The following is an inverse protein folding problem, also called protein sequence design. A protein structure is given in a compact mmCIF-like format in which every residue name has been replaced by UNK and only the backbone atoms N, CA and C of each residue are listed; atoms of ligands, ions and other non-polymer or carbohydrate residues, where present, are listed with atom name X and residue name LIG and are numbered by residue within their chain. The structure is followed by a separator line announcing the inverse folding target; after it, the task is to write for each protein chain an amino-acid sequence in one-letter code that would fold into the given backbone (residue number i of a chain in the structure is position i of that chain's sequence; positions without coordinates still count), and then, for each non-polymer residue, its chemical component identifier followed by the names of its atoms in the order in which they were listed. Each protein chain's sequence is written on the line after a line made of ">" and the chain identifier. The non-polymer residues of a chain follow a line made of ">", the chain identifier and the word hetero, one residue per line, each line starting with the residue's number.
data_IF_592966848897
#
_entry.id   IF_592966848897
#
_cell.length_a   1.000
_cell.length_b   1.000
_cell.length_c   1.000
_cell.angle_alpha   90.00
_cell.angle_beta   90.00
_cell.angle_gamma   90.00
#
_symmetry.space_group_name_H-M   'P 1'
#
loop_
_entity.id
_entity.type
_entity.pdbx_description
1 polymer ?
#
# COMPACT_ATOMS: atom_id res chain seq x y z
N UNK A 1 27.82 -6.46 9.56
CA UNK A 1 27.88 -4.72 9.40
C UNK A 1 26.87 -4.55 8.64
N UNK A 2 26.81 -3.23 8.89
CA UNK A 2 25.41 -3.33 7.46
C UNK A 2 26.02 -2.18 6.45
N UNK A 3 25.68 -1.73 5.49
CA UNK A 3 26.39 -0.72 4.47
C UNK A 3 26.52 0.54 5.02
N UNK A 4 27.59 1.11 4.36
CA UNK A 4 28.30 2.48 4.98
C UNK A 4 27.31 3.44 3.98
N UNK A 5 27.24 4.50 5.03
CA UNK A 5 26.89 5.81 4.31
C UNK A 5 27.36 6.13 3.14
N UNK A 6 26.58 6.41 1.76
CA UNK A 6 26.73 7.09 0.62
C UNK A 6 26.97 8.27 0.56
N UNK A 7 27.69 8.78 -0.25
CA UNK A 7 27.17 10.17 -0.76
C UNK A 7 27.78 10.78 -2.21
N UNK A 8 27.64 11.52 -2.73
CA UNK A 8 28.40 12.32 -4.01
C UNK A 8 29.38 11.83 -4.30
N UNK A 9 30.34 11.38 -4.71
CA UNK A 9 31.60 10.92 -5.50
C UNK A 9 32.50 10.02 -4.58
N UNK A 10 31.33 8.83 -4.13
CA UNK A 10 31.60 7.56 -3.43
C UNK A 10 31.79 7.08 -4.67
N UNK A 11 32.72 5.98 -4.33
CA UNK A 11 32.66 4.81 -5.72
C UNK A 11 32.90 3.26 -5.38
N UNK A 12 32.89 2.10 -5.66
CA UNK A 12 32.78 0.91 -5.75
C UNK A 12 31.46 0.27 -5.44
N UNK A 13 31.84 -0.78 -4.82
CA UNK A 13 31.03 -1.92 -4.74
C UNK A 13 29.09 -1.91 -4.21
N UNK A 14 29.35 -0.95 -3.45
CA UNK A 14 28.32 -0.37 -2.71
C UNK A 14 27.37 1.08 -3.43
N UNK A 15 27.82 1.08 -4.13
CA UNK A 15 27.59 2.09 -5.13
C UNK A 15 26.91 1.15 -6.79
N UNK A 16 27.43 0.24 -6.85
CA UNK A 16 26.75 -0.99 -7.81
C UNK A 16 25.55 -1.17 -7.33
N UNK A 17 25.48 -1.75 -5.98
CA UNK A 17 25.04 -2.20 -4.90
C UNK A 17 23.42 -1.51 -4.88
N UNK A 18 23.82 -0.40 -4.56
CA UNK A 18 22.81 1.43 -4.36
C UNK A 18 21.92 1.13 -5.91
N UNK A 19 22.82 1.13 -6.92
CA UNK A 19 22.32 1.55 -8.07
C UNK A 19 21.42 -0.05 -8.52
N UNK A 20 21.60 -0.91 -8.33
CA UNK A 20 21.16 -2.26 -8.59
C UNK A 20 19.73 -2.48 -7.98
N UNK A 21 19.73 -1.66 -6.76
CA UNK A 21 18.27 -1.61 -5.63
C UNK A 21 17.60 -0.40 -6.45
N UNK A 22 17.60 0.49 -6.63
CA UNK A 22 17.08 1.31 -7.03
C UNK A 22 17.06 1.87 -8.56
N UNK A 23 17.14 0.75 -9.35
CA UNK A 23 17.31 1.61 -11.02
C UNK A 23 18.42 2.57 -11.36
N UNK A 24 19.17 1.68 -12.24
CA UNK A 24 20.64 2.00 -12.59
C UNK A 24 20.44 3.49 -13.16
N UNK A 25 21.27 4.63 -12.43
CA UNK A 25 21.07 5.62 -12.85
C UNK A 25 22.54 6.44 -12.92
N UNK A 26 23.30 7.21 -13.83
CA UNK A 26 24.32 7.48 -13.91
C UNK A 26 25.52 6.14 -14.45
N UNK A 27 26.98 6.85 -13.85
CA UNK A 27 28.01 5.93 -14.17
C UNK A 27 28.24 5.02 -13.27
N UNK A 28 27.68 3.73 -13.78
CA UNK A 28 27.85 2.34 -12.85
C UNK A 28 29.27 1.91 -11.63
N UNK A 29 28.30 2.21 -10.45
CA UNK A 29 29.99 2.03 -9.39
C UNK A 29 30.14 3.54 -9.31
N UNK A 30 30.22 4.42 -9.74
CA UNK A 30 30.09 6.12 -9.39
C UNK A 30 28.98 6.62 -8.55
N UNK A 31 28.71 7.37 -7.71
CA UNK A 31 27.57 8.21 -7.30
C UNK A 31 28.09 9.17 -7.93
N UNK A 32 27.38 9.80 -8.59
CA UNK A 32 27.75 10.89 -9.14
C UNK A 32 26.42 11.76 -9.28
N UNK A 33 26.57 13.13 -10.20
CA UNK A 33 25.31 14.34 -9.33
C UNK A 33 23.66 13.68 -9.94
N UNK A 34 23.89 12.47 -10.99
CA UNK A 34 22.57 12.05 -11.53
C UNK A 34 21.77 10.73 -10.32
N UNK A 35 23.00 10.11 -9.97
CA UNK A 35 22.66 9.36 -8.88
C UNK A 35 22.15 9.98 -7.54
N UNK A 36 23.13 10.68 -7.23
CA UNK A 36 22.66 11.84 -6.30
C UNK A 36 20.88 12.46 -6.41
N UNK A 37 20.65 13.31 -7.50
CA UNK A 37 19.28 13.76 -7.75
C UNK A 37 18.28 12.70 -7.65
N UNK A 38 18.58 11.39 -8.07
CA UNK A 38 17.93 9.74 -7.86
C UNK A 38 17.64 9.63 -6.55
N UNK A 39 18.36 9.90 -5.93
CA UNK A 39 18.34 9.30 -4.29
C UNK A 39 17.30 10.53 -3.59
N UNK A 40 17.33 11.90 -3.90
CA UNK A 40 16.66 12.88 -3.22
C UNK A 40 15.22 12.71 -3.52
N UNK A 41 15.40 12.20 -5.21
CA UNK A 41 13.89 11.64 -5.55
C UNK A 41 13.06 10.91 -4.20
N UNK A 42 14.06 9.60 -4.37
CA UNK A 42 13.75 8.23 -3.92
C UNK A 42 12.93 8.45 -2.28
N UNK A 43 14.47 9.57 -1.69
CA UNK A 43 14.20 9.95 -0.44
C UNK A 43 12.41 10.88 -0.05
N UNK A 44 12.18 11.47 -1.11
CA UNK A 44 11.02 12.28 -1.41
C UNK A 44 9.74 11.24 -1.22
N UNK A 45 10.06 9.78 -1.92
CA UNK A 45 9.21 9.11 -2.14
C UNK A 45 8.87 8.01 -0.96
N UNK A 46 9.74 8.32 -0.24
CA UNK A 46 9.67 7.25 1.09
C UNK A 46 9.77 8.18 2.28
N UNK A 47 9.46 9.53 2.26
CA UNK A 47 9.40 10.68 2.87
C UNK A 47 10.31 10.50 4.35
N UNK A 48 11.50 10.61 3.07
CA UNK A 48 12.98 10.61 4.43
C UNK A 48 13.27 12.35 4.19
N UNK A 49 14.28 12.67 4.96
CA UNK A 49 15.21 14.23 4.56
C UNK A 49 15.58 13.81 3.25
N UNK A 50 15.21 14.53 2.51
CA UNK A 50 15.95 14.50 0.82
C UNK A 50 17.26 14.93 0.58
N UNK A 51 18.02 14.87 1.56
CA UNK A 51 19.15 15.51 1.33
C UNK A 51 20.42 14.83 0.56
N UNK A 52 20.05 13.75 -0.96
CA UNK A 52 21.01 12.99 -1.77
C UNK A 52 21.82 11.82 -0.61
N UNK A 53 22.01 11.64 0.18
CA UNK A 53 22.68 11.09 1.10
C UNK A 53 22.03 9.50 1.81
N UNK A 54 22.50 8.59 1.62
CA UNK A 54 22.35 7.09 1.57
C UNK A 54 22.83 6.57 3.00
N UNK A 55 22.11 7.58 3.96
CA UNK A 55 22.58 6.11 5.55
C UNK A 55 21.80 5.48 5.92
N UNK A 56 21.71 5.16 7.03
CA UNK A 56 21.01 3.74 7.80
C UNK A 56 19.63 4.32 7.58
N UNK A 57 18.91 5.26 7.52
CA UNK A 57 17.39 5.46 6.96
C UNK A 57 16.88 4.87 5.76
N UNK A 58 18.05 5.33 4.87
CA UNK A 58 17.92 5.51 3.60
C UNK A 58 17.98 3.71 3.08
N UNK A 59 19.02 3.21 3.82
CA UNK A 59 19.39 1.92 3.41
C UNK A 59 18.37 0.86 4.24
N UNK A 60 17.51 1.29 5.35
CA UNK A 60 17.01 0.57 5.76
C UNK A 60 15.23 0.76 4.66
N UNK A 61 14.90 2.11 4.72
CA UNK A 61 14.04 2.23 3.63
C UNK A 61 13.90 1.37 2.23
N UNK A 62 15.37 1.63 1.81
CA UNK A 62 15.66 0.45 0.10
C UNK A 62 15.26 -1.19 0.49
N UNK A 63 15.76 -1.72 1.88
CA UNK A 63 15.82 -2.71 2.45
C UNK A 63 14.02 -3.29 2.35
N UNK A 64 13.19 -2.76 2.90
CA UNK A 64 11.81 -3.00 3.15
C UNK A 64 11.24 -2.80 2.20
N UNK A 65 11.81 -2.19 0.70
CA UNK A 65 10.67 -2.28 -0.59
C UNK A 65 11.04 -3.30 -1.37
N UNK A 66 12.26 -4.26 -1.18
CA UNK A 66 13.21 -5.27 -2.03
C UNK A 66 12.39 -6.59 -2.43
N UNK A 67 11.83 -6.92 -3.13
CA UNK A 67 11.32 -8.58 -3.61
C UNK A 67 11.95 -9.38 -2.93
N UNK A 68 11.19 -10.15 -2.41
CA UNK A 68 11.78 -11.71 -2.62
C UNK A 68 12.50 -12.58 -3.20
N UNK A 69 13.53 -13.02 -3.27
CA UNK A 69 14.40 -13.77 -3.81
C UNK A 69 14.51 -14.62 -3.72
N UNK A 70 14.82 -16.02 -4.76
CA UNK A 70 14.66 -17.13 -4.13
C UNK A 70 15.35 -17.92 -5.61
N UNK A 71 15.93 -18.93 -5.50
CA UNK A 71 16.34 -20.10 -6.90
C UNK A 71 15.40 -19.31 -8.12
N UNK A 72 16.14 -19.53 -9.47
CA UNK A 72 15.15 -18.84 -10.61
C UNK A 72 15.12 -17.23 -10.69
N UNK A 73 14.98 -16.41 -9.71
CA UNK A 73 14.85 -15.07 -9.93
C UNK A 73 16.24 -14.42 -10.71
N UNK A 74 15.60 -13.53 -10.96
CA UNK A 74 16.63 -12.38 -12.43
C UNK A 74 16.01 -11.49 -12.21
N UNK A 75 17.87 -10.48 -12.74
CA UNK A 75 17.34 -9.49 -12.31
C UNK A 75 18.22 -8.27 -11.65
N UNK A 76 18.26 -6.93 -11.41
CA UNK A 76 19.26 -6.48 -10.83
C UNK A 76 18.84 -6.40 -9.11
N UNK A 77 18.20 -6.44 -8.37
CA UNK A 77 18.10 -7.20 -7.14
C UNK A 77 18.85 -8.26 -6.94
N UNK A 78 18.40 -9.67 -7.56
CA UNK A 78 19.55 -10.46 -7.69
C UNK A 78 21.21 -10.04 -7.84
N UNK A 79 21.27 -9.62 -8.42
CA UNK A 79 22.76 -8.79 -8.91
C UNK A 79 23.38 -7.95 -7.52
N UNK A 80 22.70 -7.16 -6.96
CA UNK A 80 22.82 -6.90 -5.91
C UNK A 80 22.39 -7.47 -4.69
N UNK A 81 21.78 -8.51 -4.25
CA UNK A 81 21.92 -9.61 -3.37
C UNK A 81 23.60 -10.60 -3.52
N UNK A 82 23.78 -11.25 -5.20
CA UNK A 82 24.94 -11.21 -4.93
C UNK A 82 26.39 -10.60 -4.62
N UNK A 83 26.42 -9.19 -4.93
CA UNK A 83 27.68 -8.21 -4.55
C UNK A 83 27.81 -8.90 -2.80
N UNK A 84 26.35 -8.56 -2.33
CA UNK A 84 26.43 -8.66 -0.54
C UNK A 84 26.75 -9.48 -0.33
N UNK A 85 26.35 -11.43 -0.55
CA UNK A 85 26.91 -12.45 -0.51
C UNK A 85 27.99 -12.99 -0.79
N UNK A 86 28.99 -12.20 -1.93
CA UNK A 86 30.10 -12.60 -2.62
C UNK A 86 29.85 -14.02 -3.30
N UNK A 87 28.70 -13.54 -4.22
CA UNK A 87 28.65 -14.69 -5.15
C UNK A 87 28.74 -13.84 -6.20
N UNK A 88 28.97 -14.14 -7.91
CA UNK A 88 29.10 -14.20 -9.06
C UNK A 88 28.06 -12.84 -9.76
N UNK A 89 28.13 -12.31 -9.53
CA UNK A 89 27.04 -10.49 -9.83
C UNK A 89 26.20 -11.06 -11.79
N UNK A 90 25.99 -11.89 -11.81
CA UNK A 90 25.50 -12.09 -12.92
C UNK A 90 23.98 -11.81 -13.53
N UNK A 91 23.34 -12.00 -12.09
CA UNK A 91 21.81 -11.19 -11.93
C UNK A 91 21.00 -12.48 -12.18
N UNK A 92 21.76 -13.81 -11.99
CA UNK A 92 20.69 -15.22 -12.09
C UNK A 92 21.02 -15.82 -11.51
N UNK A 93 19.49 -15.95 -10.08
CA UNK A 93 19.85 -16.87 -8.65
C UNK A 93 19.84 -18.12 -8.71
N UNK A 94 21.24 -18.85 -9.14
CA UNK A 94 21.58 -20.12 -9.43
C UNK A 94 21.77 -20.90 -7.79
N UNK A 95 22.20 -21.94 -7.92
CA UNK A 95 22.57 -23.04 -6.77
C UNK A 95 23.95 -22.17 -6.17
N UNK A 96 24.89 -21.45 -6.65
CA UNK A 96 25.65 -20.72 -6.19
C UNK A 96 25.34 -19.72 -5.21
N UNK A 97 24.57 -19.03 -5.90
CA UNK A 97 23.98 -18.23 -5.14
C UNK A 97 23.27 -18.03 -3.88
N UNK A 98 22.23 -19.14 -4.16
CA UNK A 98 21.43 -19.52 -2.64
C UNK A 98 22.39 -20.65 -2.08
N UNK A 99 23.60 -21.39 -2.30
CA UNK A 99 24.26 -21.39 -0.87
C UNK A 99 25.24 -20.52 -0.06
N UNK A 100 25.53 -19.61 -0.70
CA UNK A 100 26.38 -18.33 -0.64
C UNK A 100 25.22 -17.25 0.18
N UNK A 101 24.02 -17.09 0.33
CA UNK A 101 23.13 -16.83 0.84
C UNK A 101 22.36 -17.47 2.12
N UNK A 102 22.41 -18.81 1.96
CA UNK A 102 22.34 -19.22 3.08
C UNK A 102 23.82 -19.71 4.30
N UNK A 103 24.84 -19.31 3.98
CA UNK A 103 25.77 -19.66 3.93
C UNK A 103 25.73 -17.49 5.52
N UNK A 104 25.27 -16.75 4.34
CA UNK A 104 24.94 -15.48 5.13
C UNK A 104 24.24 -15.56 5.76
N UNK A 105 22.94 -16.60 6.23
CA UNK A 105 21.72 -16.30 7.12
C UNK A 105 22.64 -17.41 7.84
N UNK A 106 23.13 -18.55 7.96
CA UNK A 106 23.60 -19.21 9.23
C UNK A 106 24.56 -17.99 10.46
N UNK A 107 25.11 -17.35 9.45
CA UNK A 107 26.63 -16.57 10.01
C UNK A 107 25.58 -14.95 10.57
N UNK A 108 24.52 -14.84 10.66
CA UNK A 108 23.73 -13.73 11.10
C UNK A 108 22.63 -14.41 11.56
N UNK A 109 22.50 -15.82 12.24
CA UNK A 109 21.37 -16.43 13.06
C UNK A 109 19.98 -16.18 12.45
N UNK A 110 19.83 -15.98 11.46
CA UNK A 110 18.52 -16.27 10.18
C UNK A 110 18.01 -17.50 10.38
N UNK A 111 16.85 -18.02 9.41
CA UNK A 111 16.74 -19.34 9.25
C UNK A 111 17.12 -19.02 7.71
N UNK A 112 18.22 -20.31 7.39
CA UNK A 112 19.17 -20.34 6.24
C UNK A 112 18.15 -21.31 5.66
N UNK A 113 16.83 -20.76 4.58
CA UNK A 113 16.31 -21.23 3.61
C UNK A 113 17.12 -21.37 2.01
N UNK A 114 17.97 -19.84 2.17
CA UNK A 114 18.08 -19.46 1.09
C UNK A 114 17.65 -18.47 0.36
N UNK A 115 16.71 -18.01 1.27
CA UNK A 115 15.69 -16.99 0.08
C UNK A 115 15.96 -15.96 0.93
N UNK A 116 16.21 -14.48 0.30
CA UNK A 116 16.63 -13.32 0.05
C UNK A 116 14.76 -12.27 0.67
N UNK A 117 14.44 -12.88 1.59
CA UNK A 117 13.39 -12.08 2.34
C UNK A 117 13.43 -10.83 2.94
N UNK A 118 12.63 -10.38 3.25
CA UNK A 118 12.40 -8.49 4.10
C UNK A 118 13.67 -8.95 5.46
N UNK A 119 13.80 -9.88 6.25
CA UNK A 119 14.70 -9.82 7.18
C UNK A 119 16.23 -10.19 6.75
N UNK A 120 16.56 -11.00 5.59
CA UNK A 120 17.72 -11.09 4.74
C UNK A 120 17.91 -10.14 4.50
N UNK A 121 17.26 -8.65 3.23
CA UNK A 121 17.57 -8.24 3.12
C UNK A 121 17.69 -6.96 4.22
N UNK A 122 17.15 -6.81 5.70
CA UNK A 122 17.73 -5.82 6.01
C UNK A 122 18.75 -6.16 6.35
N UNK A 123 19.48 -7.33 7.08
CA UNK A 123 20.81 -8.17 7.20
C UNK A 123 21.75 -7.35 6.25
N UNK A 124 21.67 -7.41 5.35
CA UNK A 124 22.49 -7.03 3.98
C UNK A 124 22.80 -5.92 4.32
N UNK A 125 21.55 -4.82 4.20
CA UNK A 125 21.82 -3.94 4.00
C UNK A 125 22.13 -2.91 5.25
N UNK A 126 21.34 -3.04 6.32
CA UNK A 126 21.67 -2.45 7.55
C UNK A 126 22.20 -3.09 8.71
N UNK A 127 22.31 -4.32 8.82
CA UNK A 127 23.09 -4.90 9.77
C UNK A 127 22.57 -5.27 11.32
N UNK A 128 23.62 -5.89 11.67
CA UNK A 128 23.16 -6.26 13.33
C UNK A 128 23.12 -5.12 14.04
N UNK A 129 24.35 -3.90 13.74
CA UNK A 129 24.33 -2.68 14.50
C UNK A 129 23.88 -1.42 13.56
N UNK A 130 22.81 -1.93 13.06
CA UNK A 130 21.59 -0.60 13.57
C UNK A 130 21.60 -0.14 15.09
N UNK A 131 22.17 0.74 15.42
CA UNK A 131 22.26 0.45 16.99
C UNK A 131 21.28 0.17 17.88
N UNK A 132 21.47 -0.57 18.65
CA UNK A 132 20.58 -0.59 20.01
C UNK A 132 20.37 1.13 20.91
N UNK A 133 20.54 1.61 19.97
CA UNK A 133 19.50 2.88 20.25
C UNK A 133 18.37 1.79 19.78
N UNK A 134 17.56 1.33 21.40
CA UNK A 134 16.39 0.85 21.14
C UNK A 134 15.36 1.78 20.73
N UNK A 135 15.30 2.19 19.51
CA UNK A 135 14.24 2.31 18.75
C UNK A 135 13.62 1.03 18.54
N UNK A 136 12.48 0.74 19.21
CA UNK A 136 11.63 -0.54 19.01
C UNK A 136 11.59 -0.29 17.36
N UNK A 137 11.69 -1.33 16.96
CA UNK A 137 11.50 -1.34 15.47
C UNK A 137 10.48 -0.73 15.07
N UNK A 138 10.86 0.89 14.17
CA UNK A 138 10.04 1.76 13.98
C UNK A 138 8.43 0.99 13.56
N UNK A 139 7.91 0.27 14.19
CA UNK A 139 6.51 0.37 13.71
C UNK A 139 6.35 1.31 13.21
N UNK A 140 5.82 1.67 12.31
CA UNK A 140 5.15 2.84 11.47
C UNK A 140 5.20 4.01 12.50
N UNK A 141 4.99 5.17 12.66
CA UNK A 141 4.80 5.58 14.15
C UNK A 141 3.59 5.25 14.53
N UNK A 142 2.61 4.97 16.13
CA UNK A 142 2.04 4.39 16.35
C UNK A 142 0.77 4.99 15.62
N UNK A 143 1.11 5.93 14.97
CA UNK A 143 -0.31 7.32 14.29
C UNK A 143 -0.46 6.83 13.09
N UNK A 144 0.10 5.79 12.12
CA UNK A 144 0.33 4.63 10.56
C UNK A 144 -0.71 4.06 10.69
N UNK A 145 -0.65 3.28 12.48
CA UNK A 145 -1.18 1.69 12.86
C UNK A 145 -2.47 1.94 13.48
N UNK A 146 -3.00 3.34 14.36
CA UNK A 146 -3.73 4.04 15.22
C UNK A 146 -4.32 4.96 14.57
N UNK A 147 -5.03 4.86 12.96
CA UNK A 147 -6.29 5.30 12.65
C UNK A 147 -7.06 5.56 13.47
N UNK A 148 -8.20 6.74 13.54
CA UNK A 148 -9.87 6.61 13.88
C UNK A 148 -10.00 5.62 13.07
N UNK A 149 -11.23 4.49 13.37
CA UNK A 149 -12.18 4.27 12.64
C UNK A 149 -13.09 5.17 11.76
N UNK A 150 -13.15 4.93 10.77
CA UNK A 150 -13.95 6.13 9.89
C UNK A 150 -15.84 5.48 10.35
N UNK A 151 -16.43 6.70 10.02
CA UNK A 151 -17.96 6.57 10.25
C UNK A 151 -18.30 5.03 9.38
N UNK A 152 -19.14 4.84 10.00
CA UNK A 152 -19.55 3.14 9.81
C UNK A 152 -20.81 3.10 9.23
N UNK A 153 -21.22 2.92 8.07
CA UNK A 153 -23.04 2.82 7.75
C UNK A 153 -22.58 1.67 7.09
N UNK A 154 -24.28 0.91 7.53
CA UNK A 154 -24.01 -0.16 6.41
C UNK A 154 -25.57 -0.08 5.34
N UNK A 155 -25.72 -0.44 4.48
CA UNK A 155 -26.25 -0.46 3.56
C UNK A 155 -27.62 -0.77 3.60
N UNK A 156 -27.97 -1.85 4.50
CA UNK A 156 -29.31 -2.83 5.43
C UNK A 156 -29.49 -1.87 6.06
N UNK A 157 -29.15 -0.59 7.05
CA UNK A 157 -29.70 0.16 7.91
C UNK A 157 -31.04 0.01 7.59
N UNK A 158 -31.93 -0.10 8.91
CA UNK A 158 -33.36 0.22 8.33
C UNK A 158 -34.27 1.44 7.83
N UNK A 159 -32.72 2.96 8.55
CA UNK A 159 -33.49 3.85 8.66
C UNK A 159 -33.46 4.33 6.55
N UNK A 160 -32.56 3.86 5.88
CA UNK A 160 -32.25 3.62 4.63
C UNK A 160 -31.95 2.68 3.56
N UNK A 161 -32.60 1.23 3.94
CA UNK A 161 -32.30 0.34 3.57
C UNK A 161 -33.36 0.18 2.15
N UNK A 162 -34.25 0.62 2.42
CA UNK A 162 -35.26 0.46 1.65
C UNK A 162 -35.50 2.01 0.67
N UNK A 163 -34.15 3.33 0.42
CA UNK A 163 -34.43 3.85 -0.21
C UNK A 163 -34.20 3.73 -1.44
N UNK A 164 -35.25 4.07 -2.26
CA UNK A 164 -34.65 3.94 -3.78
C UNK A 164 -33.26 4.28 -4.67
N UNK A 165 -32.78 3.59 -5.05
CA UNK A 165 -31.62 3.89 -5.83
C UNK A 165 -31.27 3.33 -7.07
N UNK A 166 -32.19 4.13 -8.03
CA UNK A 166 -32.42 3.58 -9.15
C UNK A 166 -32.37 5.21 -10.42
N UNK A 167 -32.00 5.25 -11.66
CA UNK A 167 -31.70 6.38 -12.42
C UNK A 167 -33.09 7.22 -12.72
N UNK A 168 -34.70 6.25 -12.25
CA UNK A 168 -35.96 6.89 -13.06
C UNK A 168 -36.75 6.78 -11.70
N UNK A 169 -36.34 7.01 -10.51
CA UNK A 169 -36.75 7.03 -9.44
C UNK A 169 -37.92 6.22 -9.05
N UNK A 170 -38.02 4.95 -10.16
CA UNK A 170 -39.17 3.87 -9.66
C UNK A 170 -38.79 2.87 -8.10
N UNK A 171 -39.78 2.56 -7.25
CA UNK A 171 -39.55 1.66 -6.93
C UNK A 171 -39.37 0.23 -7.74
N UNK A 172 -38.17 0.03 -7.41
CA UNK A 172 -37.66 -2.05 -7.78
C UNK A 172 -36.96 -2.79 -6.48
N UNK A 173 -37.21 -3.48 -6.11
CA UNK A 173 -36.79 -4.51 -4.77
C UNK A 173 -35.51 -4.54 -4.78
N UNK A 174 -35.29 -4.54 -6.44
CA UNK A 174 -33.38 -4.84 -6.97
C UNK A 174 -32.54 -3.36 -7.09
N UNK A 175 -33.27 -2.56 -6.52
CA UNK A 175 -33.01 -1.10 -6.71
C UNK A 175 -32.52 -0.13 -5.66
N UNK A 176 -32.27 -0.84 -4.42
CA UNK A 176 -32.37 -0.06 -3.47
C UNK A 176 -30.92 0.34 -2.93
N UNK A 177 -31.03 1.31 -1.36
CA UNK A 177 -29.69 0.73 -1.06
C UNK A 177 -29.14 0.00 -0.49
N UNK A 178 -29.72 -1.12 -0.03
CA UNK A 178 -30.00 -1.88 0.60
C UNK A 178 -29.35 -3.22 -0.33
N UNK A 179 -29.63 -2.95 -1.49
CA UNK A 179 -29.40 -4.54 -2.54
C UNK A 179 -28.18 -3.42 -3.80
N UNK A 180 -28.14 -2.35 -3.80
CA UNK A 180 -27.15 -2.00 -4.73
C UNK A 180 -26.04 -0.96 -4.36
N UNK A 181 -26.51 -0.24 -3.34
CA UNK A 181 -25.93 1.04 -2.45
C UNK A 181 -24.29 1.11 -1.98
N UNK A 182 -23.77 -0.10 -2.12
CA UNK A 182 -22.35 -0.42 -1.56
C UNK A 182 -21.18 0.74 -2.24
N UNK A 183 -21.59 1.27 -3.18
CA UNK A 183 -20.56 2.24 -3.16
C UNK A 183 -20.90 3.82 -3.00
N UNK A 184 -21.49 3.96 -2.87
CA UNK A 184 -22.30 5.01 -2.19
C UNK A 184 -22.64 5.04 -0.82
N UNK A 185 -22.52 4.03 -0.20
CA UNK A 185 -22.35 4.02 1.59
C UNK A 185 -20.89 4.17 1.62
N UNK A 186 -20.21 3.78 0.61
CA UNK A 186 -18.53 4.07 0.98
C UNK A 186 -18.26 5.35 0.80
N UNK A 187 -19.02 6.00 0.37
CA UNK A 187 -19.22 7.68 -0.11
C UNK A 187 -19.49 7.87 0.97
N UNK A 188 -20.69 7.88 1.46
CA UNK A 188 -21.19 8.50 2.86
C UNK A 188 -20.31 8.46 3.76
N UNK A 189 -19.77 7.39 4.01
CA UNK A 189 -18.72 7.01 5.32
C UNK A 189 -17.78 7.78 4.68
N UNK A 190 -17.16 8.00 3.64
CA UNK A 190 -16.19 9.27 3.74
C UNK A 190 -16.01 10.19 3.84
N UNK A 191 -17.47 11.19 3.38
CA UNK A 191 -17.63 12.26 3.44
C UNK A 191 -18.15 12.84 4.98
N UNK A 192 -19.15 11.31 5.70
CA UNK A 192 -19.30 11.71 6.85
C UNK A 192 -18.26 12.19 7.79
N UNK A 193 -17.01 11.23 7.80
CA UNK A 193 -15.50 10.97 8.63
C UNK A 193 -15.13 12.29 8.15
N UNK A 194 -14.40 12.85 6.64
CA UNK A 194 -13.90 14.19 6.61
C UNK A 194 -14.90 15.60 6.47
N UNK A 195 -15.74 15.59 5.77
CA UNK A 195 -16.54 16.86 5.22
C UNK A 195 -17.74 17.25 6.51
N UNK A 196 -18.77 16.06 6.82
CA UNK A 196 -20.09 16.59 7.28
C UNK A 196 -20.38 15.03 7.99
N UNK A 197 -20.67 15.30 9.25
CA UNK A 197 -21.23 14.31 9.83
C UNK A 197 -22.39 13.54 9.70
N UNK A 198 -23.04 14.47 9.31
CA UNK A 198 -24.71 14.46 8.92
C UNK A 198 -24.98 14.04 7.64
N UNK A 199 -24.08 13.63 7.07
CA UNK A 199 -24.06 12.82 6.06
C UNK A 199 -24.59 11.78 5.72
N UNK A 200 -25.22 11.47 5.00
CA UNK A 200 -25.98 9.96 5.03
C UNK A 200 -26.09 9.33 3.92
N UNK A 201 -26.24 8.02 3.47
CA UNK A 201 -26.00 6.95 2.42
C UNK A 201 -27.69 7.43 1.39
N UNK A 202 -28.64 7.84 1.52
CA UNK A 202 -29.26 8.66 1.14
C UNK A 202 -29.04 10.46 0.41
N UNK A 203 -28.11 10.74 0.94
CA UNK A 203 -27.76 12.07 0.55
C UNK A 203 -26.47 11.59 -0.78
N UNK A 204 -25.84 10.81 -0.61
CA UNK A 204 -24.85 10.43 -1.51
C UNK A 204 -25.62 9.83 -2.61
N UNK A 205 -26.60 8.72 -2.33
CA UNK A 205 -27.36 8.30 -3.32
C UNK A 205 -28.39 8.99 -4.52
N UNK A 206 -28.75 10.17 -3.60
CA UNK A 206 -29.84 11.81 -4.32
C UNK A 206 -28.77 11.89 -5.11
N UNK A 207 -27.37 12.54 -5.21
CA UNK A 207 -26.40 13.06 -5.98
C UNK A 207 -25.84 12.09 -7.01
N UNK A 208 -25.43 10.64 -6.54
CA UNK A 208 -25.48 9.51 -7.59
C UNK A 208 -26.49 9.46 -8.50
N UNK A 209 -27.59 10.01 -8.26
CA UNK A 209 -28.43 9.33 -9.52
C UNK A 209 -28.68 10.98 -10.09
N UNK A 210 -28.49 12.17 -9.12
CA UNK A 210 -28.95 13.52 -10.05
C UNK A 210 -27.35 13.86 -11.34
N UNK A 211 -26.18 13.10 -10.67
CA UNK A 211 -24.99 13.36 -11.78
C UNK A 211 -24.87 12.14 -12.80
N UNK A 212 -25.39 11.36 -12.77
CA UNK A 212 -25.66 10.08 -13.67
C UNK A 212 -24.87 9.06 -13.47
N UNK A 213 -24.36 8.75 -12.28
CA UNK A 213 -23.19 7.89 -11.83
C UNK A 213 -24.02 6.50 -11.33
N UNK A 214 -25.13 6.48 -10.69
CA UNK A 214 -26.01 5.49 -10.74
C UNK A 214 -26.19 4.45 -12.06
N UNK A 215 -25.61 3.75 -12.38
CA UNK A 215 -25.34 2.72 -13.10
C UNK A 215 -27.04 1.89 -13.57
N UNK A 216 -27.38 1.43 -14.36
CA UNK A 216 -29.01 1.09 -15.13
C UNK A 216 -29.07 -0.33 -14.28
N UNK A 217 -28.04 -1.80 -14.33
CA UNK A 217 -28.30 -2.25 -13.70
C UNK A 217 -27.15 -3.16 -12.63
N UNK A 218 -26.26 -2.41 -12.24
CA UNK A 218 -25.24 -2.76 -11.84
C UNK A 218 -24.51 -2.10 -10.27
N UNK A 219 -25.42 -1.30 -9.50
CA UNK A 219 -25.16 0.37 -8.65
C UNK A 219 -24.00 1.68 -9.08
N UNK A 220 -23.49 1.85 -8.51
CA UNK A 220 -22.59 2.72 -8.64
C UNK A 220 -21.00 2.80 -9.77
N UNK A 221 -20.91 3.43 -10.47
CA UNK A 221 -19.74 4.39 -11.46
C UNK A 221 -18.62 4.44 -10.46
N UNK A 222 -17.40 3.89 -10.77
CA UNK A 222 -16.52 4.62 -10.27
C UNK A 222 -16.08 6.02 -10.50
N UNK A 223 -16.63 6.59 -11.25
CA UNK A 223 -16.37 7.96 -11.79
C UNK A 223 -16.96 8.84 -10.58
N UNK A 224 -18.07 8.59 -9.86
CA UNK A 224 -18.71 8.94 -8.78
C UNK A 224 -17.38 8.84 -7.81
N UNK A 225 -16.35 8.37 -7.42
CA UNK A 225 -15.60 8.58 -6.53
C UNK A 225 -14.86 9.41 -6.34
N UNK A 226 -14.04 9.77 -7.56
CA UNK A 226 -13.59 10.93 -8.30
C UNK A 226 -13.88 12.29 -7.93
N UNK A 227 -15.36 12.64 -8.06
CA UNK A 227 -16.12 13.98 -7.83
C UNK A 227 -16.44 13.57 -6.73
N UNK A 228 -16.79 12.90 -6.01
CA UNK A 228 -16.69 12.65 -4.16
C UNK A 228 -15.44 13.58 -4.07
N UNK A 229 -14.50 13.03 -4.52
CA UNK A 229 -12.71 13.78 -4.27
C UNK A 229 -12.74 15.14 -3.87
N UNK A 230 -13.29 15.33 -5.45
CA UNK A 230 -13.85 16.88 -5.55
C UNK A 230 -14.26 17.73 -4.64
N UNK A 231 -15.76 17.19 -4.00
CA UNK A 231 -16.67 17.54 -3.20
C UNK A 231 -16.43 17.31 -1.77
N UNK A 232 -15.31 16.79 -1.49
CA UNK A 232 -15.09 16.45 -0.08
C UNK A 232 -14.01 17.03 0.31
N UNK A 233 -13.10 17.80 -0.71
CA UNK A 233 -11.65 18.88 -1.13
C UNK A 233 -10.71 17.53 -0.06
N UNK A 234 -10.98 16.66 -1.02
CA UNK A 234 -9.84 16.08 -0.37
C UNK A 234 -8.15 16.19 -1.66
N UNK A 235 -7.33 16.23 -0.50
CA UNK A 235 -6.17 16.85 -0.81
C UNK A 235 -4.94 16.00 -2.35
N UNK A 236 -5.64 14.75 -2.62
CA UNK A 236 -4.97 13.56 -3.43
C UNK A 236 -6.11 12.81 -3.51
N UNK A 237 -6.11 12.07 -5.02
CA UNK A 237 -7.24 11.43 -5.26
C UNK A 237 -6.85 10.15 -6.69
N UNK A 238 -5.81 9.02 -6.28
CA UNK A 238 -5.41 7.83 -6.94
C UNK A 238 -6.62 7.25 -7.28
N UNK A 239 -6.98 6.35 -8.69
CA UNK A 239 -7.24 5.55 -9.26
C UNK A 239 -6.12 4.49 -9.35
N UNK A 240 -6.15 3.37 -9.27
CA UNK A 240 -5.17 2.18 -9.94
C UNK A 240 -5.35 1.00 -9.38
N UNK A 241 -5.02 0.04 -10.35
CA UNK A 241 -4.67 -1.26 -10.30
C UNK A 241 -3.65 -2.10 -9.34
N UNK A 242 -3.07 -0.75 -8.70
CA UNK A 242 -1.46 -1.47 -8.13
C UNK A 242 -2.30 -1.68 -6.52
N UNK A 243 -2.04 -3.30 -6.45
CA UNK A 243 -2.34 -3.29 -4.61
C UNK A 243 -0.87 -2.43 -3.75
N UNK A 244 -0.07 -2.24 -4.36
CA UNK A 244 1.40 -1.38 -3.59
C UNK A 244 1.11 0.24 -3.47
N UNK A 245 0.96 0.24 -4.34
CA UNK A 245 0.10 1.54 -4.55
C UNK A 245 -1.04 2.18 -3.18
N UNK A 246 -1.74 1.22 -2.86
CA UNK A 246 -3.02 1.29 -2.24
C UNK A 246 -2.47 0.84 -0.74
N UNK A 247 -1.45 -0.08 -0.74
CA UNK A 247 -0.99 -0.57 0.46
C UNK A 247 -0.11 0.37 1.28
N UNK A 248 1.24 1.34 0.34
CA UNK A 248 1.88 2.35 0.95
C UNK A 248 0.99 3.81 1.26
N UNK A 249 -0.28 3.78 0.32
CA UNK A 249 -1.26 5.09 1.03
C UNK A 249 -1.53 4.93 2.65
N UNK A 250 -2.18 3.51 2.49
CA UNK A 250 -2.83 3.34 3.97
C UNK A 250 -1.55 3.69 4.99
N UNK A 251 0.07 3.26 4.25
CA UNK A 251 0.81 3.33 5.45
C UNK A 251 1.21 4.54 5.64
N UNK A 252 1.21 5.52 4.90
CA UNK A 252 1.39 7.01 4.87
C UNK A 252 0.66 7.64 5.98
N UNK A 253 1.90 8.32 6.51
CA UNK A 253 2.38 9.35 7.71
C UNK A 253 1.47 10.64 8.13
N UNK A 254 1.93 11.03 6.62
CA UNK A 254 1.41 13.10 6.60
C UNK A 254 -0.36 12.85 6.11
N UNK A 255 -0.61 11.81 5.59
CA UNK A 255 -2.08 11.77 4.94
C UNK A 255 -3.15 10.96 6.07
N UNK A 256 -4.06 11.46 6.25
CA UNK A 256 -5.09 10.25 6.75
C UNK A 256 -5.37 9.54 5.09
N UNK A 257 -6.05 8.59 5.32
CA UNK A 257 -6.12 8.28 4.04
C UNK A 257 -7.37 6.81 3.91
N UNK A 258 -7.93 7.01 3.16
CA UNK A 258 -9.55 6.02 2.67
C UNK A 258 -9.22 5.60 1.60
N UNK A 259 -9.46 4.10 1.48
CA UNK A 259 -9.40 3.26 0.15
C UNK A 259 -10.19 2.25 -0.14
N UNK A 260 -11.18 2.81 -0.91
CA UNK A 260 -11.93 1.66 -1.65
C UNK A 260 -11.25 1.32 -2.75
N UNK A 261 -11.76 -0.50 -2.00
CA UNK A 261 -11.48 -1.49 -3.15
C UNK A 261 -12.88 -1.87 -3.80
N UNK A 262 -12.66 -2.26 -5.53
CA UNK A 262 -13.98 -2.80 -5.63
C UNK A 262 -13.60 -4.41 -6.00
N UNK A 263 -13.97 -5.39 -4.71
CA UNK A 263 -13.63 -6.45 -5.37
C UNK A 263 -14.85 -7.31 -5.71
N UNK A 264 -14.21 -8.72 -6.13
CA UNK A 264 -14.75 -9.97 -7.04
C UNK A 264 -15.44 -10.52 -5.99
N UNK A 265 -15.83 -11.38 -6.48
CA UNK A 265 -16.27 -12.94 -6.38
C UNK A 265 -14.92 -13.21 -5.27
N UNK A 266 -15.77 -13.11 -3.51
CA UNK A 266 -14.82 -13.93 -2.19
C UNK A 266 -15.30 -13.60 -1.19
N UNK A 267 -14.85 -13.62 0.01
CA UNK A 267 -15.46 -13.52 1.40
C UNK A 267 -16.46 -12.44 1.08
N UNK A 268 -16.21 -11.55 0.62
CA UNK A 268 -16.84 -10.40 0.74
C UNK A 268 -18.32 -10.02 -0.14
N UNK A 269 -18.20 -11.09 -1.56
CA UNK A 269 -19.42 -11.30 -2.58
C UNK A 269 -19.23 -12.11 -2.99
N UNK A 270 -20.39 -12.74 -3.37
CA UNK A 270 -20.67 -13.47 -4.67
C UNK A 270 -20.59 -12.55 -6.69
N UNK A 271 -20.40 -11.26 -6.00
CA UNK A 271 -20.77 -10.73 -7.56
C UNK A 271 -19.05 -9.53 -7.31
N UNK A 272 -20.00 -8.30 -7.92
CA UNK A 272 -19.37 -6.92 -7.58
C UNK A 272 -19.75 -6.30 -5.85
N UNK A 273 -18.86 -5.58 -5.38
CA UNK A 273 -18.94 -4.94 -4.32
C UNK A 273 -17.92 -3.70 -4.07
N UNK A 274 -18.21 -2.83 -3.05
CA UNK A 274 -16.94 -1.71 -3.05
C UNK A 274 -17.05 -1.85 -1.05
N UNK A 275 -16.08 -2.01 -0.39
CA UNK A 275 -15.95 -1.77 0.69
C UNK A 275 -14.34 -0.79 0.77
N UNK A 276 -14.53 -0.06 2.16
CA UNK A 276 -13.82 1.12 2.92
C UNK A 276 -12.32 0.51 3.83
N UNK A 277 -11.20 0.33 3.28
CA UNK A 277 -10.11 0.09 3.75
C UNK A 277 -9.71 1.20 4.65
N UNK A 278 -9.39 1.32 5.80
CA UNK A 278 -8.92 2.36 6.27
C UNK A 278 -7.78 2.42 7.02
N UNK A 279 -7.04 1.21 7.47
CA UNK A 279 -6.33 0.93 8.52
C UNK A 279 -5.34 -0.43 8.10
N UNK A 280 -3.90 -0.46 8.24
CA UNK A 280 -2.99 -2.02 8.35
C UNK A 280 -2.88 -1.60 9.46
N UNK A 281 -2.52 -3.22 10.32
CA UNK A 281 -1.83 -3.46 11.57
C UNK A 281 -0.33 -3.76 11.01
N UNK A 282 0.62 -4.26 12.34
CA UNK A 282 1.94 -4.18 11.88
C UNK A 282 2.12 -5.82 11.60
N UNK A 283 0.92 -6.99 11.33
CA UNK A 283 0.81 -7.92 11.09
C UNK A 283 0.61 -8.02 9.40
N UNK A 284 0.32 -6.92 8.86
CA UNK A 284 -0.41 -6.33 7.64
C UNK A 284 -1.75 -7.09 7.28
N UNK A 285 -2.73 -6.88 8.50
CA UNK A 285 -3.85 -6.88 8.79
C UNK A 285 -4.62 -5.85 8.39
N UNK A 286 -5.48 -5.78 7.09
CA UNK A 286 -6.18 -4.93 6.86
C UNK A 286 -7.80 -4.25 7.69
N UNK A 287 -7.75 -3.17 8.31
CA UNK A 287 -9.20 -2.63 9.07
C UNK A 287 -10.40 -2.37 7.61
N UNK A 288 -11.46 -2.90 7.72
CA UNK A 288 -12.64 -2.57 6.55
C UNK A 288 -13.55 -1.89 7.46
N UNK A 289 -14.39 -0.76 6.72
CA UNK A 289 -15.97 -0.97 6.84
C UNK A 289 -16.39 -1.34 5.56
N UNK A 290 -17.25 -2.75 5.66
CA UNK A 290 -18.24 -3.30 4.73
C UNK A 290 -19.54 -2.64 4.89
N UNK A 291 -19.60 -2.36 4.09
CA UNK A 291 -21.31 -2.01 3.93
C UNK A 291 -22.53 -2.57 3.70
N UNK A 292 -22.08 -4.10 3.51
CA UNK A 292 -22.90 -5.14 3.13
C UNK A 292 -22.91 -6.09 4.07
N UNK A 293 -21.96 -6.08 5.89
CA UNK A 293 -21.81 -6.92 6.62
C UNK A 293 -20.95 -5.91 7.77
N UNK A 294 -21.73 -6.81 9.14
CA UNK A 294 -21.30 -6.61 10.56
C UNK A 294 -20.02 -7.79 11.08
N UNK A 295 -20.07 -8.42 10.05
CA UNK A 295 -19.43 -9.92 10.76
C UNK A 295 -17.60 -10.04 10.23
N UNK A 296 -16.92 -10.10 11.44
CA UNK A 296 -15.41 -9.82 11.94
C UNK A 296 -14.46 -10.46 10.76
N UNK A 297 -14.84 -11.34 10.38
CA UNK A 297 -13.72 -11.58 9.11
C UNK A 297 -13.85 -11.30 7.70
N UNK A 298 -14.97 -10.15 8.01
CA UNK A 298 -15.23 -8.63 6.61
C UNK A 298 -14.35 -7.77 6.96
N UNK A 299 -14.41 -7.68 8.35
CA UNK A 299 -14.08 -6.12 8.53
C UNK A 299 -12.35 -5.92 9.08
N UNK A 300 -11.92 -7.02 9.32
CA UNK A 300 -10.60 -7.48 9.35
C UNK A 300 -9.87 -8.66 8.76
N UNK A 301 -8.83 -8.55 7.86
CA UNK A 301 -8.52 -9.40 7.06
C UNK A 301 -7.28 -9.34 6.64
N UNK A 302 -6.53 -10.19 6.51
CA UNK A 302 -4.99 -10.08 5.87
C UNK A 302 -4.86 -9.06 4.46
N UNK A 303 -4.03 -8.14 4.40
CA UNK A 303 -3.80 -7.55 2.89
C UNK A 303 -3.77 -8.46 2.06
N UNK A 304 -3.30 -9.70 1.81
CA UNK A 304 -3.16 -10.40 0.89
C UNK A 304 -4.43 -11.44 0.55
N UNK A 305 -5.98 -11.58 1.66
CA UNK A 305 -6.59 -11.94 1.34
C UNK A 305 -7.39 -10.69 -0.02
N UNK A 306 -7.28 -9.21 0.47
CA UNK A 306 -8.23 -8.54 0.08
C UNK A 306 -7.28 -7.94 -1.04
N UNK A 307 -6.12 -8.26 -1.58
CA UNK A 307 -5.65 -7.83 -3.10
C UNK A 307 -6.04 -9.30 -3.79
N UNK A 308 -6.19 -10.88 -3.19
CA UNK A 308 -6.50 -11.40 -4.27
C UNK A 308 -8.10 -11.30 -4.76
N UNK A 309 -8.98 -10.49 -3.70
CA UNK A 309 -10.36 -10.16 -4.42
C UNK A 309 -10.59 -9.21 -5.22
N UNK A 310 -9.28 -8.01 -4.91
CA UNK A 310 -9.81 -6.73 -5.73
C UNK A 310 -9.36 -6.36 -7.20
N UNK A 311 -9.65 -5.95 -7.77
CA UNK A 311 -10.07 -5.29 -9.17
C UNK A 311 -9.08 -3.87 -9.32
N UNK A 312 -9.80 -3.05 -8.22
CA UNK A 312 -9.54 -1.93 -8.26
C UNK A 312 -9.43 -1.07 -7.17
N UNK A 313 -8.63 -0.11 -7.20
CA UNK A 313 -8.38 1.01 -6.14
C UNK A 313 -8.80 2.00 -6.04
N UNK A 314 -9.38 2.71 -4.94
CA UNK A 314 -9.99 4.40 -5.47
C UNK A 314 -9.26 4.79 -3.94
N UNK A 315 -8.16 5.77 -3.94
CA UNK A 315 -7.56 6.46 -2.91
C UNK A 315 -7.53 7.61 -2.54
N UNK A 316 -8.16 7.81 -1.47
CA UNK A 316 -8.17 9.40 -0.90
C UNK A 316 -7.34 9.68 0.21
N UNK A 317 -6.56 11.03 -0.16
CA UNK A 317 -5.53 11.55 1.10
C UNK A 317 -6.23 12.77 1.48
N UNK A 318 -6.11 12.98 2.97
CA UNK A 318 -6.14 14.35 3.39
C UNK A 318 -5.28 14.38 4.11
N UNK A 319 -4.87 15.73 3.80
CA UNK A 319 -3.25 15.80 4.79
C UNK A 319 -3.76 16.07 6.36
N UNK A 320 -2.92 15.97 7.12
CA UNK A 320 -3.21 16.02 8.96
C UNK A 320 -2.86 17.53 8.72
#
# INVERSE_FOLDING_TARGET
>A
MGMKTLRRNDKGDEVKVLQCLTGKIGTFGEFDKELENHIVSLQKTYHLTADGIVGPKTWEAIASHQPTLRQTSRGNEVRAAQFLVGATADGIFGKDTRAKVRAFQSANSLTADGIVGKKTWHMLLVGKNASTETHPATRPSTSAYDRPRPVDYKQYDSKWAKVVYTQNNTYNRNQTIRSSGCGITCGAMIAATWYDKGITPPDEAKIAVQKGYRTKNSGTSSSYFRDLAKRIGADKYITTGSAKTAHDALLNEDYEVLVVANVGPSIWTKGGHYILAYKLDANDNVYINDPASSASKRQKNTWKTLVSATKGWYIFMKKK
#
